data_IF_061261419078
#
_entry.id   IF_061261419078
#
_cell.length_a   1.000
_cell.length_b   1.000
_cell.length_c   1.000
_cell.angle_alpha   90.00
_cell.angle_beta   90.00
_cell.angle_gamma   90.00
#
_symmetry.space_group_name_H-M   'P 1'
#
loop_
_entity.id
_entity.type
_entity.pdbx_description
1 polymer ?
#
# COMPACT_ATOMS: atom_id res chain seq x y z
N UNK A 1 10.99 4.62 -22.85
CA UNK A 1 10.74 3.63 -22.14
C UNK A 1 11.62 2.07 -21.59
N UNK A 2 12.36 2.05 -20.01
CA UNK A 2 13.27 1.14 -20.15
C UNK A 2 12.16 0.80 -18.41
N UNK A 3 11.34 -0.42 -18.50
CA UNK A 3 11.40 -0.85 -17.21
C UNK A 3 12.55 -1.38 -16.10
N UNK A 4 12.53 -0.35 -15.34
CA UNK A 4 13.22 -0.73 -14.19
C UNK A 4 12.50 -0.35 -12.76
N UNK A 5 11.22 -1.52 -12.50
CA UNK A 5 11.86 -1.88 -11.09
C UNK A 5 10.78 -3.75 -11.19
N UNK A 6 11.66 -4.30 -12.16
CA UNK A 6 11.77 -5.67 -11.65
C UNK A 6 12.35 -5.98 -10.53
N UNK A 7 11.17 -5.88 -9.33
CA UNK A 7 10.90 -6.73 -8.17
C UNK A 7 12.42 -8.05 -8.67
N UNK A 8 13.52 -7.92 -7.90
CA UNK A 8 14.45 -8.97 -8.12
C UNK A 8 14.74 -9.49 -6.68
N UNK A 9 13.88 -10.33 -6.68
CA UNK A 9 13.82 -11.09 -5.34
C UNK A 9 15.34 -12.27 -5.37
N UNK A 10 15.99 -11.76 -4.39
CA UNK A 10 17.43 -13.13 -4.37
C UNK A 10 16.70 -14.38 -4.73
N UNK A 11 17.28 -15.03 -5.59
CA UNK A 11 17.32 -16.28 -5.83
C UNK A 11 17.38 -16.97 -4.60
N UNK A 12 16.22 -17.89 -4.44
CA UNK A 12 16.53 -19.20 -3.03
C UNK A 12 15.21 -18.91 -1.91
N UNK A 13 14.76 -17.81 -1.81
CA UNK A 13 13.90 -17.64 -0.77
C UNK A 13 12.50 -16.43 -0.79
N UNK A 14 11.42 -17.73 -0.57
CA UNK A 14 10.06 -16.69 -0.72
C UNK A 14 10.47 -15.03 -0.54
N UNK A 15 9.50 -14.19 -1.18
CA UNK A 15 9.38 -12.96 -1.12
C UNK A 15 8.98 -12.60 0.17
N UNK A 16 9.54 -11.16 0.95
CA UNK A 16 8.90 -10.93 2.12
C UNK A 16 7.88 -11.09 2.85
N UNK A 17 7.12 -10.78 1.31
CA UNK A 17 5.32 -10.75 1.82
C UNK A 17 5.04 -11.84 1.78
N UNK A 18 5.72 -12.69 1.02
CA UNK A 18 4.87 -13.97 1.07
C UNK A 18 5.18 -15.20 2.36
N UNK A 19 6.60 -14.76 3.01
CA UNK A 19 6.80 -15.44 3.96
C UNK A 19 6.31 -14.53 5.46
N UNK A 20 5.93 -13.40 5.20
CA UNK A 20 4.68 -12.59 6.36
C UNK A 20 3.56 -13.28 6.12
N UNK A 21 2.80 -13.51 5.17
CA UNK A 21 1.61 -14.22 4.90
C UNK A 21 1.31 -15.35 5.85
N UNK A 22 2.87 -16.05 5.74
CA UNK A 22 2.38 -17.26 5.77
C UNK A 22 2.06 -17.35 7.28
N UNK A 23 3.10 -16.68 8.04
CA UNK A 23 2.98 -16.52 9.88
C UNK A 23 1.40 -17.01 10.49
N UNK A 24 1.72 -17.93 11.01
CA UNK A 24 0.47 -18.44 12.05
C UNK A 24 -0.50 -17.52 12.39
N UNK A 25 -0.61 -16.01 12.82
CA UNK A 25 -1.47 -15.51 13.06
C UNK A 25 -2.22 -15.03 11.76
N UNK A 26 -1.80 -14.86 10.23
CA UNK A 26 -2.60 -14.43 9.22
C UNK A 26 -2.90 -15.83 8.80
N UNK A 27 -2.36 -16.97 8.69
CA UNK A 27 -3.20 -17.96 8.00
C UNK A 27 -4.49 -18.38 8.61
N UNK A 28 -4.84 -18.03 9.65
CA UNK A 28 -6.18 -18.38 10.93
C UNK A 28 -7.00 -17.25 10.71
N UNK A 29 -6.69 -15.86 11.03
CA UNK A 29 -7.48 -14.86 11.28
C UNK A 29 -7.79 -13.95 10.28
N UNK A 30 -7.12 -14.03 9.35
CA UNK A 30 -6.97 -13.10 8.49
C UNK A 30 -5.95 -11.78 9.03
N UNK A 31 -5.44 -10.41 8.15
CA UNK A 31 -4.98 -9.18 8.56
C UNK A 31 -4.90 -8.22 7.60
N UNK A 32 -4.60 -7.44 7.58
CA UNK A 32 -4.62 -6.56 7.12
C UNK A 32 -3.13 -5.54 6.53
N UNK A 33 -2.36 -5.67 5.45
CA UNK A 33 -0.77 -5.94 5.13
C UNK A 33 -0.70 -4.37 4.36
N UNK A 34 0.00 -3.29 4.97
CA UNK A 34 0.05 -2.60 4.03
C UNK A 34 1.42 -2.55 3.29
N UNK A 35 1.44 -2.57 2.24
CA UNK A 35 2.62 -1.97 1.51
C UNK A 35 2.92 -0.85 0.76
N UNK A 36 4.14 -0.35 1.81
CA UNK A 36 4.14 1.21 1.14
C UNK A 36 5.56 1.18 0.49
N UNK A 37 5.24 2.20 -1.03
CA UNK A 37 6.06 2.13 -1.95
C UNK A 37 6.36 3.70 -1.76
N UNK A 38 7.71 4.41 -1.12
CA UNK A 38 8.21 5.94 -1.15
C UNK A 38 9.02 6.61 -2.54
N UNK A 39 8.40 7.35 -3.40
CA UNK A 39 9.66 7.94 -4.16
C UNK A 39 9.66 9.11 -3.65
N UNK A 40 11.53 9.11 -3.05
CA UNK A 40 11.67 10.31 -2.06
C UNK A 40 13.24 10.40 -3.01
N UNK A 41 12.61 11.31 -3.97
CA UNK A 41 13.74 11.93 -5.26
C UNK A 41 14.20 13.10 -5.23
N UNK A 42 15.53 13.36 -5.65
CA UNK A 42 16.47 14.97 -5.47
C UNK A 42 16.42 14.87 -7.13
N UNK A 43 15.78 15.73 -7.34
CA UNK A 43 15.46 16.23 -9.07
C UNK A 43 17.18 16.63 -9.71
N UNK A 44 17.83 17.64 -8.66
CA UNK A 44 19.41 17.47 -9.08
C UNK A 44 19.95 16.22 -9.78
N UNK A 45 19.26 15.54 -9.43
CA UNK A 45 20.42 13.97 -9.61
C UNK A 45 19.22 13.65 -11.10
N UNK A 46 20.27 12.29 -11.65
CA UNK A 46 20.15 11.45 -12.62
C UNK A 46 18.58 11.10 -12.23
N UNK A 47 18.03 11.06 -13.52
CA UNK A 47 16.40 9.96 -13.07
C UNK A 47 16.24 8.59 -12.68
N UNK A 48 17.48 8.12 -13.34
CA UNK A 48 17.70 6.42 -12.75
C UNK A 48 18.12 6.38 -11.08
N UNK A 49 18.58 7.64 -10.46
CA UNK A 49 18.53 7.77 -8.63
C UNK A 49 17.43 7.19 -8.24
N UNK A 50 15.87 8.23 -8.75
CA UNK A 50 14.50 8.37 -8.03
C UNK A 50 14.24 6.79 -8.42
N UNK A 51 14.30 6.12 -7.22
CA UNK A 51 14.38 4.58 -7.35
C UNK A 51 13.16 4.62 -6.28
N UNK A 52 11.88 3.70 -6.11
CA UNK A 52 10.88 3.47 -5.03
C UNK A 52 11.72 2.15 -4.11
N UNK A 53 11.36 3.24 -3.17
CA UNK A 53 11.53 2.19 -1.36
C UNK A 53 10.61 1.43 -1.09
N UNK A 54 10.51 0.03 -0.98
CA UNK A 54 9.22 -0.75 -0.11
C UNK A 54 9.93 -1.15 1.24
N UNK A 55 8.43 -1.07 2.04
CA UNK A 55 8.21 -1.39 2.97
C UNK A 55 7.06 -2.24 3.77
N UNK A 56 6.45 -3.09 4.24
CA UNK A 56 5.54 -3.36 4.81
C UNK A 56 5.77 -3.86 6.19
N UNK A 57 3.73 -3.31 6.44
CA UNK A 57 3.66 -3.14 8.11
C UNK A 57 2.52 -3.27 8.22
N UNK A 58 1.98 -4.31 9.36
CA UNK A 58 0.32 -4.27 9.42
C UNK A 58 -0.14 -3.28 9.97
N UNK A 59 -1.93 -3.39 9.49
CA UNK A 59 -2.03 -2.56 9.52
C UNK A 59 -3.57 -2.81 10.23
N UNK A 60 -4.04 -3.52 10.65
CA UNK A 60 -5.20 -3.96 11.87
C UNK A 60 -4.34 -4.23 13.03
N UNK A 61 -4.13 -3.16 13.64
CA UNK A 61 -3.69 -3.17 14.86
C UNK A 61 -4.40 -3.43 15.88
N UNK A 62 -5.98 -2.55 15.72
CA UNK A 62 -7.24 -3.14 16.76
C UNK A 62 -7.63 -3.94 16.39
N UNK A 63 -7.81 -4.81 15.30
CA UNK A 63 -8.18 -6.18 15.50
C UNK A 63 -7.05 -7.12 16.11
N UNK A 64 -6.02 -6.98 15.87
CA UNK A 64 -5.10 -7.64 16.59
C UNK A 64 -5.33 -7.92 18.87
N UNK A 65 -5.74 -6.55 18.87
CA UNK A 65 -6.24 -6.75 20.26
C UNK A 65 -7.39 -6.94 20.41
N UNK A 66 -8.59 -7.23 19.48
CA UNK A 66 -10.02 -7.32 19.86
C UNK A 66 -10.50 -8.91 20.20
N UNK A 67 -11.11 -9.29 20.76
CA UNK A 67 -11.33 -10.86 21.40
C UNK A 67 -12.21 -10.95 20.32
N UNK A 68 -13.41 -9.93 19.51
CA UNK A 68 -14.39 -10.35 18.71
C UNK A 68 -14.09 -10.41 17.60
N UNK A 69 -12.82 -9.51 16.95
CA UNK A 69 -12.89 -9.60 15.58
C UNK A 69 -10.95 -9.52 15.53
N UNK A 70 -9.95 -10.98 15.45
CA UNK A 70 -9.06 -11.13 15.97
C UNK A 70 -8.01 -10.72 14.77
N UNK A 71 -8.88 -9.92 13.61
CA UNK A 71 -8.08 -10.58 11.88
C UNK A 71 -8.96 -9.93 10.99
N UNK A 72 -9.05 -9.68 9.75
CA UNK A 72 -9.80 -9.67 9.07
C UNK A 72 -10.43 -10.93 7.58
N UNK A 73 -12.01 -10.26 8.45
CA UNK A 73 -13.09 -11.71 7.63
C UNK A 73 -14.02 -10.59 6.95
N UNK A 74 -14.55 -11.40 5.83
CA UNK A 74 -15.32 -10.59 5.11
C UNK A 74 -16.78 -11.86 4.80
N UNK A 75 -18.12 -11.35 5.01
CA UNK A 75 -19.12 -12.43 4.52
C UNK A 75 -19.86 -11.87 3.65
N UNK A 76 -20.04 -12.90 2.46
CA UNK A 76 -20.50 -12.58 0.77
C UNK A 76 -21.52 -13.55 0.65
N UNK A 77 -22.50 -13.20 0.00
CA UNK A 77 -23.47 -14.41 -0.35
C UNK A 77 -23.46 -15.02 -1.34
N UNK A 78 -23.91 -16.70 -1.80
CA UNK A 78 -24.30 -17.19 -3.27
C UNK A 78 -25.63 -16.92 -3.33
N UNK A 79 -26.37 -16.07 -4.53
CA UNK A 79 -27.60 -16.34 -4.25
C UNK A 79 -27.75 -17.75 -5.48
N UNK A 80 -28.61 -18.24 -5.33
CA UNK A 80 -29.43 -19.10 -6.38
C UNK A 80 -30.91 -19.31 -6.35
N UNK A 81 -31.35 -20.03 -7.52
CA UNK A 81 -32.91 -19.87 -7.99
C UNK A 81 -32.90 -21.40 -8.70
N UNK A 82 -33.83 -22.26 -7.70
CA UNK A 82 -34.61 -23.54 -8.07
C UNK A 82 -35.64 -23.70 -9.85
N UNK A 83 -35.88 -24.55 -9.93
CA UNK A 83 -36.80 -24.41 -11.12
C UNK A 83 -37.88 -24.46 -10.87
N UNK A 84 -38.38 -24.12 -10.19
CA UNK A 84 -39.82 -23.86 -9.24
C UNK A 84 -39.28 -22.27 -8.83
N UNK A 85 -38.77 -21.80 -9.15
CA UNK A 85 -38.82 -20.08 -9.21
C UNK A 85 -38.25 -19.90 -7.33
N UNK A 86 -37.94 -20.91 -7.30
CA UNK A 86 -37.60 -20.34 -5.28
C UNK A 86 -36.47 -19.80 -5.08
N UNK A 87 -36.22 -18.92 -4.17
CA UNK A 87 -34.70 -18.11 -4.18
C UNK A 87 -34.05 -18.88 -3.17
N UNK A 88 -32.68 -19.36 -2.98
CA UNK A 88 -32.27 -19.20 -1.85
C UNK A 88 -30.28 -19.23 -1.74
N UNK A 89 -30.21 -19.03 -0.50
CA UNK A 89 -28.70 -18.50 -0.67
C UNK A 89 -28.17 -19.28 0.05
N UNK A 90 -26.53 -18.78 -0.33
CA UNK A 90 -25.13 -19.62 0.97
C UNK A 90 -24.54 -18.90 1.23
N UNK A 91 -24.58 -18.55 2.71
CA UNK A 91 -23.83 -16.96 3.46
C UNK A 91 -22.44 -18.33 3.83
N UNK A 92 -21.46 -17.43 2.79
CA UNK A 92 -20.27 -17.43 3.72
C UNK A 92 -19.11 -16.71 4.34
N UNK A 93 -18.44 -16.79 5.28
CA UNK A 93 -17.82 -15.92 5.91
C UNK A 93 -15.85 -16.17 5.94
N UNK A 94 -15.46 -15.49 4.96
CA UNK A 94 -14.13 -15.55 4.15
C UNK A 94 -13.12 -15.08 5.08
N UNK A 95 -12.31 -15.39 5.37
CA UNK A 95 -11.03 -14.90 6.10
C UNK A 95 -9.78 -14.65 5.34
N UNK A 96 -9.12 -14.25 5.33
CA UNK A 96 -8.22 -13.67 4.38
C UNK A 96 -7.15 -12.66 4.40
N UNK A 97 -6.55 -12.15 4.17
CA UNK A 97 -5.33 -11.21 4.17
C UNK A 97 -5.54 -9.90 2.86
N UNK A 98 -5.99 -8.84 3.56
CA UNK A 98 -6.37 -7.32 2.34
C UNK A 98 -4.72 -6.17 2.64
N UNK A 99 -3.89 -6.50 1.06
CA UNK A 99 -3.00 -5.47 0.98
C UNK A 99 -3.13 -4.73 0.47
N UNK A 100 -3.16 -3.17 1.15
CA UNK A 100 -3.24 -1.96 1.39
C UNK A 100 -1.97 -1.39 0.34
N UNK A 101 -1.77 -0.79 -0.77
CA UNK A 101 -0.89 -0.36 -1.34
C UNK A 101 -0.91 0.95 -1.20
N UNK A 102 0.20 1.72 -0.50
CA UNK A 102 0.62 2.94 -0.11
C UNK A 102 1.86 3.74 -0.61
N UNK A 103 1.38 4.66 -1.68
CA UNK A 103 2.37 5.59 -2.53
C UNK A 103 2.27 6.85 -1.85
N UNK A 104 3.87 7.09 -1.64
CA UNK A 104 3.96 8.30 -1.03
C UNK A 104 4.88 9.17 -1.84
N UNK A 105 5.31 10.11 -1.81
CA UNK A 105 6.61 11.38 -2.84
C UNK A 105 6.57 11.96 -2.18
N UNK A 106 7.94 12.30 -1.99
CA UNK A 106 8.62 13.98 -1.93
C UNK A 106 9.41 14.19 -3.02
N UNK A 107 9.84 15.41 -3.01
CA UNK A 107 10.69 15.52 -4.08
C UNK A 107 11.52 17.30 -3.91
N UNK A 108 12.53 16.74 -3.89
CA UNK A 108 13.83 17.73 -3.60
C UNK A 108 14.28 18.68 -4.85
N UNK A 109 14.44 19.89 -5.26
CA UNK A 109 15.21 20.43 -6.15
C UNK A 109 15.78 21.83 -5.67
N UNK A 110 17.38 22.03 -5.82
CA UNK A 110 17.69 22.94 -5.69
C UNK A 110 18.27 23.99 -6.41
N UNK A 111 18.16 23.61 -7.67
CA UNK A 111 17.76 24.43 -8.77
C UNK A 111 17.01 25.32 -8.91
N UNK A 112 15.39 25.02 -8.40
CA UNK A 112 14.42 25.91 -8.76
C UNK A 112 14.74 27.19 -7.17
N UNK A 113 15.37 26.77 -6.00
CA UNK A 113 15.62 27.93 -5.09
C UNK A 113 16.98 29.08 -5.17
N UNK A 114 17.32 28.12 -6.39
CA UNK A 114 19.12 29.48 -6.83
C UNK A 114 18.29 30.42 -7.47
N UNK A 115 17.02 29.86 -8.13
CA UNK A 115 16.26 31.18 -9.53
C UNK A 115 15.33 32.09 -8.75
N UNK A 116 14.90 31.23 -7.55
CA UNK A 116 14.13 32.33 -6.63
C UNK A 116 14.94 33.26 -6.10
N UNK A 117 15.98 33.34 -5.85
CA UNK A 117 16.95 34.28 -5.02
C UNK A 117 17.94 34.88 -6.14
N UNK A 118 17.72 34.70 -7.49
CA UNK A 118 18.56 36.23 -8.42
C UNK A 118 17.20 36.61 -8.91
N UNK A 119 15.64 37.11 -8.14
CA UNK A 119 14.80 37.98 -8.50
C UNK A 119 14.14 37.98 -6.84
N UNK A 120 14.46 38.92 -6.06
CA UNK A 120 13.37 39.89 -5.84
C UNK A 120 13.92 40.58 -4.47
N UNK A 121 14.51 41.58 -3.83
CA UNK A 121 13.51 42.40 -2.28
C UNK A 121 11.98 42.55 -2.59
N UNK A 122 11.82 41.24 -2.26
CA UNK A 122 10.49 41.66 -1.55
C UNK A 122 9.42 40.87 -0.06
N UNK A 123 9.61 41.40 1.14
CA UNK A 123 9.28 40.54 1.92
C UNK A 123 8.08 39.97 1.94
N UNK A 124 7.68 39.06 1.88
CA UNK A 124 5.97 38.66 2.08
C UNK A 124 6.39 37.07 2.45
N UNK A 125 5.93 36.31 3.55
CA UNK A 125 5.94 35.76 4.21
C UNK A 125 5.71 34.15 3.09
N UNK A 126 6.49 33.36 3.19
CA UNK A 126 6.23 31.68 2.20
C UNK A 126 6.44 31.20 3.10
N UNK A 127 5.33 30.51 3.71
CA UNK A 127 5.13 28.95 3.80
C UNK A 127 5.62 28.24 3.00
N UNK A 128 6.77 27.18 3.12
CA UNK A 128 6.89 26.36 2.41
C UNK A 128 5.89 25.29 2.27
N UNK A 129 5.12 25.33 1.28
CA UNK A 129 3.97 24.10 0.88
C UNK A 129 4.72 23.16 0.79
N UNK A 130 5.25 21.59 1.70
CA UNK A 130 5.55 20.60 1.18
C UNK A 130 4.46 20.44 0.34
N UNK A 131 4.26 20.11 -0.61
CA UNK A 131 3.67 19.21 -1.36
C UNK A 131 3.73 17.89 -1.12
N UNK A 132 3.30 17.09 -0.44
CA UNK A 132 3.02 15.75 -0.76
C UNK A 132 1.99 15.03 -1.28
N UNK A 133 2.25 13.97 -2.05
CA UNK A 133 1.37 13.43 -3.06
C UNK A 133 1.11 12.14 -2.32
N UNK A 134 -0.31 11.79 -1.83
CA UNK A 134 -0.05 10.17 -1.39
C UNK A 134 -1.25 9.89 -2.67
N UNK A 135 -1.47 8.38 -2.38
CA UNK A 135 -1.78 7.78 -3.41
C UNK A 135 -2.44 6.43 -2.97
N UNK A 136 -3.67 5.93 -2.60
CA UNK A 136 -3.75 4.55 -1.94
C UNK A 136 -4.70 3.33 -2.28
N UNK A 137 -4.65 2.04 -2.77
CA UNK A 137 -5.91 1.27 -2.69
C UNK A 137 -5.95 0.10 -2.57
N UNK A 138 -6.99 -1.04 -2.04
CA UNK A 138 -6.99 -1.61 -1.05
C UNK A 138 -7.33 -2.95 -2.45
N UNK A 139 -6.66 -4.21 -1.79
CA UNK A 139 -6.73 -5.30 -2.96
C UNK A 139 -7.19 -6.85 -1.65
N UNK A 140 -8.32 -6.93 -2.04
CA UNK A 140 -8.54 -8.77 -1.27
C UNK A 140 -7.65 -10.19 -1.96
N UNK A 141 -7.54 -10.78 -1.52
CA UNK A 141 -7.29 -11.97 -2.35
C UNK A 141 -8.01 -12.87 -1.38
N UNK A 142 -8.83 -13.44 -2.03
CA UNK A 142 -9.52 -14.56 -1.44
C UNK A 142 -9.82 -15.82 -2.25
N UNK A 143 -9.69 -17.19 -1.21
CA UNK A 143 -9.12 -18.53 -1.98
C UNK A 143 -11.10 -18.81 -2.26
#
# INVERSE_FOLDING_TARGET
>A
MRDKALFSPPTSALCPLHQRAQSAPFSFQGGVLGIKIGWVCDLDKAWDQCIPRYSFTRLDGVSQKSSVSPGYNFRFAKYYKTDNGSEYRTLLKAFGIRFDVLVYGDVSETTLRVSASAHQADTGDLTTEEKQSTDSGAYSIGH
#
